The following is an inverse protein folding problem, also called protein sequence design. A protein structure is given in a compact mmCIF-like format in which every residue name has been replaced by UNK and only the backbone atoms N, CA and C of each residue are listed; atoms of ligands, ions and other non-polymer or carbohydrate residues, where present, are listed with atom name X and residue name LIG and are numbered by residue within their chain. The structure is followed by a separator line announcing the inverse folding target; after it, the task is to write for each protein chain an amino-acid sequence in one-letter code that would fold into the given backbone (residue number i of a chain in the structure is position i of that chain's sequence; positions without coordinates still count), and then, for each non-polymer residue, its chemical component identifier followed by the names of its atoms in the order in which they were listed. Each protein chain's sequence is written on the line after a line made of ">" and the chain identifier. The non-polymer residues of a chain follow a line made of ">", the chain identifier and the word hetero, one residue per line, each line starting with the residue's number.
data_IF_758387917252
#
_entry.id   IF_758387917252
#
_cell.length_a   1.000
_cell.length_b   1.000
_cell.length_c   1.000
_cell.angle_alpha   90.00
_cell.angle_beta   90.00
_cell.angle_gamma   90.00
#
_symmetry.space_group_name_H-M   'P 1'
#
loop_
_entity.id
_entity.type
_entity.pdbx_description
1 polymer ?
#
# COMPACT_ATOMS: atom_id res chain seq x y z
N UNK A 1 34.11 10.19 -4.95
CA UNK A 1 34.53 10.90 -4.04
C UNK A 1 32.87 12.04 -3.63
N UNK A 2 31.83 11.61 -4.01
CA UNK A 2 30.79 11.99 -4.03
C UNK A 2 29.72 11.15 -3.17
N UNK A 3 29.80 10.26 -3.23
CA UNK A 3 29.14 9.23 -2.10
C UNK A 3 29.17 8.30 -0.94
N UNK A 4 30.41 9.07 -0.88
CA UNK A 4 31.31 8.80 0.61
C UNK A 4 30.69 9.62 1.41
N UNK A 5 29.57 10.84 1.19
CA UNK A 5 29.83 11.93 2.11
C UNK A 5 28.20 11.56 3.14
N UNK A 6 27.12 10.91 2.45
CA UNK A 6 25.30 10.83 2.97
C UNK A 6 25.66 9.55 4.28
N UNK A 7 26.63 8.62 4.37
CA UNK A 7 26.63 7.40 4.87
C UNK A 7 27.24 8.00 6.17
N UNK A 8 27.94 9.07 5.80
CA UNK A 8 29.11 9.37 6.64
C UNK A 8 28.65 10.65 7.63
N UNK A 9 26.96 10.56 7.65
CA UNK A 9 26.88 11.76 8.31
C UNK A 9 25.58 11.60 9.91
N UNK A 10 24.85 10.30 9.84
CA UNK A 10 24.16 9.85 10.49
C UNK A 10 24.77 8.77 11.65
N UNK A 11 25.45 7.73 10.93
CA UNK A 11 26.05 6.34 11.55
C UNK A 11 27.16 7.39 12.53
N UNK A 12 27.55 8.52 12.15
CA UNK A 12 28.55 9.39 12.81
C UNK A 12 28.63 9.54 14.97
N UNK A 13 27.31 9.61 14.91
CA UNK A 13 27.27 9.46 16.50
C UNK A 13 27.24 8.16 17.23
N UNK A 14 27.55 7.32 16.72
CA UNK A 14 27.82 6.24 17.22
C UNK A 14 28.97 5.65 16.99
N UNK A 15 29.92 6.20 16.30
CA UNK A 15 30.67 5.73 16.29
C UNK A 15 32.40 6.48 15.77
N UNK A 16 32.18 7.14 16.92
CA UNK A 16 33.63 7.86 17.32
C UNK A 16 34.52 7.14 18.41
N UNK A 17 35.01 5.70 17.71
CA UNK A 17 36.58 5.77 17.73
C UNK A 17 37.19 4.83 17.43
N UNK A 18 38.03 4.65 16.69
CA UNK A 18 39.28 3.76 15.46
C UNK A 18 39.27 3.87 14.63
N UNK A 19 40.90 4.52 14.49
CA UNK A 19 41.36 4.85 12.85
C UNK A 19 41.95 2.99 12.60
N UNK A 20 42.05 2.91 11.02
CA UNK A 20 42.75 1.83 10.42
C UNK A 20 42.89 0.39 10.78
N UNK A 21 42.69 0.26 8.98
CA UNK A 21 42.72 -1.47 8.91
C UNK A 21 43.71 -2.40 9.16
N UNK A 22 42.89 -3.65 10.07
CA UNK A 22 44.09 -4.75 10.05
C UNK A 22 42.71 -5.97 9.78
N UNK A 23 42.72 -6.71 8.50
CA UNK A 23 42.05 -7.68 8.34
C UNK A 23 40.68 -8.44 9.02
N UNK A 24 40.36 -8.16 8.44
CA UNK A 24 38.57 -9.10 7.81
C UNK A 24 38.78 -10.68 7.82
N UNK A 25 38.89 -11.66 8.88
CA UNK A 25 38.98 -12.64 8.63
C UNK A 25 37.66 -13.45 9.53
N UNK A 26 36.68 -13.78 8.34
CA UNK A 26 35.51 -14.64 8.14
C UNK A 26 34.81 -15.07 9.30
N UNK A 27 33.95 -14.46 9.42
CA UNK A 27 32.33 -14.71 9.27
C UNK A 27 31.83 -14.00 9.12
N UNK A 28 31.65 -13.83 8.10
CA UNK A 28 29.63 -12.98 7.06
C UNK A 28 29.37 -11.58 8.07
N UNK A 29 29.97 -11.12 8.22
CA UNK A 29 30.81 -9.44 8.07
C UNK A 29 29.36 -8.23 8.79
N UNK A 30 28.41 -8.47 10.05
CA UNK A 30 28.21 -7.54 10.79
C UNK A 30 28.44 -7.90 12.12
N UNK A 31 29.18 -7.26 12.93
CA UNK A 31 29.60 -7.28 14.29
C UNK A 31 28.83 -6.86 15.18
N UNK A 32 27.55 -7.36 15.83
CA UNK A 32 26.37 -6.48 16.97
C UNK A 32 27.24 -7.08 17.64
N UNK A 33 27.06 -5.96 18.70
CA UNK A 33 27.22 -6.69 20.35
C UNK A 33 26.65 -7.32 21.11
N UNK A 34 27.26 -8.26 21.28
CA UNK A 34 26.10 -9.64 22.08
C UNK A 34 24.66 -8.42 23.21
N UNK A 35 24.34 -7.69 23.28
CA UNK A 35 23.38 -7.10 23.96
C UNK A 35 22.65 -6.52 22.98
N UNK A 36 23.16 -6.20 21.15
CA UNK A 36 22.07 -6.13 20.47
C UNK A 36 21.72 -6.99 19.68
N UNK A 37 22.20 -8.74 19.77
CA UNK A 37 21.50 -9.41 19.27
C UNK A 37 20.81 -9.46 19.22
N UNK A 38 19.97 -9.60 20.86
CA UNK A 38 18.31 -9.77 21.70
C UNK A 38 17.44 -8.97 21.06
N UNK A 39 17.90 -8.23 20.17
CA UNK A 39 16.60 -7.44 19.44
C UNK A 39 16.79 -6.84 18.29
N UNK A 40 17.66 -7.62 17.51
CA UNK A 40 18.00 -8.38 16.19
C UNK A 40 16.88 -9.49 15.50
N UNK A 41 16.09 -8.80 14.88
CA UNK A 41 14.81 -9.61 14.32
C UNK A 41 15.36 -10.63 12.79
N UNK A 42 15.50 -11.13 11.99
CA UNK A 42 15.52 -11.43 10.84
C UNK A 42 14.18 -12.05 10.82
N UNK A 43 13.37 -11.94 9.67
CA UNK A 43 12.13 -12.41 8.95
C UNK A 43 11.24 -12.41 10.42
N UNK A 44 11.09 -11.36 11.62
CA UNK A 44 10.12 -11.49 12.50
C UNK A 44 10.77 -12.16 13.88
N UNK A 45 11.28 -12.83 13.70
CA UNK A 45 12.29 -13.94 14.95
C UNK A 45 13.59 -13.57 14.88
N UNK A 46 14.17 -13.68 16.57
CA UNK A 46 15.20 -13.53 17.46
C UNK A 46 15.61 -14.85 16.51
N UNK A 47 17.70 -14.64 15.43
CA UNK A 47 18.06 -15.71 15.16
C UNK A 47 19.71 -15.76 15.86
N UNK A 48 19.81 -17.35 15.61
CA UNK A 48 21.25 -17.08 16.21
C UNK A 48 22.25 -16.35 15.39
N UNK A 49 23.41 -16.30 15.85
CA UNK A 49 24.66 -15.41 15.45
C UNK A 49 25.32 -16.29 14.66
N UNK A 50 25.17 -17.36 14.27
CA UNK A 50 25.28 -18.21 12.76
C UNK A 50 24.25 -18.21 11.80
N UNK A 51 23.35 -17.18 11.94
CA UNK A 51 23.03 -17.23 10.34
C UNK A 51 23.06 -16.57 9.14
N UNK A 52 23.26 -17.01 8.50
CA UNK A 52 23.57 -16.60 6.63
C UNK A 52 22.59 -16.05 6.03
N UNK A 53 22.11 -15.00 6.11
CA UNK A 53 21.32 -13.88 5.14
C UNK A 53 21.40 -14.13 3.97
N UNK A 54 20.25 -14.16 3.26
CA UNK A 54 19.77 -15.01 2.05
C UNK A 54 18.78 -13.35 1.34
N UNK A 55 19.06 -13.63 -0.33
CA UNK A 55 18.40 -12.87 -0.45
C UNK A 55 16.53 -12.78 -0.28
N UNK A 56 16.36 -11.43 -0.33
CA UNK A 56 15.12 -11.39 0.50
C UNK A 56 14.61 -11.57 1.88
N UNK A 57 15.50 -11.61 2.81
CA UNK A 57 15.40 -11.58 4.04
C UNK A 57 15.20 -10.28 4.64
N UNK A 58 14.44 -10.38 5.83
CA UNK A 58 14.07 -8.66 6.45
C UNK A 58 14.76 -8.80 7.48
N UNK A 59 15.46 -7.95 7.78
CA UNK A 59 16.42 -7.44 9.08
C UNK A 59 15.81 -6.33 9.58
N UNK A 60 14.93 -6.52 10.86
CA UNK A 60 14.80 -5.15 11.90
C UNK A 60 15.81 -5.50 13.27
N UNK A 61 16.44 -4.23 13.36
CA UNK A 61 17.11 -4.11 14.70
C UNK A 61 15.81 -3.15 15.68
N UNK A 62 14.69 -3.51 15.65
CA UNK A 62 14.13 -3.43 16.96
C UNK A 62 12.75 -3.76 17.06
N UNK A 63 12.24 -4.10 18.31
CA UNK A 63 11.38 -4.75 18.94
C UNK A 63 9.95 -4.61 18.54
N UNK A 64 9.98 -3.31 17.92
CA UNK A 64 8.97 -2.37 17.23
C UNK A 64 8.44 -2.30 15.71
N UNK A 65 8.19 -0.69 15.53
CA UNK A 65 7.79 -0.57 13.98
C UNK A 65 8.63 -1.22 13.21
N UNK A 66 7.98 -1.14 11.77
CA UNK A 66 9.41 -1.92 10.77
C UNK A 66 9.56 -0.67 10.10
N UNK A 67 9.63 0.28 10.63
CA UNK A 67 10.52 1.88 9.94
C UNK A 67 11.94 1.36 10.29
N UNK A 68 12.84 0.62 10.77
CA UNK A 68 14.04 0.30 10.18
C UNK A 68 14.60 -1.40 9.57
N UNK A 69 13.17 -1.22 9.48
CA UNK A 69 13.41 -2.98 8.37
C UNK A 69 14.20 -2.67 7.57
N UNK A 70 15.30 -3.58 6.65
CA UNK A 70 16.06 -3.62 5.50
C UNK A 70 16.00 -5.35 4.78
N UNK A 71 15.40 -5.28 3.79
CA UNK A 71 15.34 -5.89 2.90
C UNK A 71 17.02 -6.71 1.85
N UNK A 72 17.85 -7.79 2.28
CA UNK A 72 19.09 -8.47 1.66
C UNK A 72 18.47 -8.49 0.22
N UNK A 73 19.39 -7.81 -0.58
CA UNK A 73 19.54 -7.59 -2.11
C UNK A 73 20.08 -8.94 -2.80
N UNK A 74 20.01 -8.97 -3.72
CA UNK A 74 20.30 -10.40 -4.39
C UNK A 74 22.14 -9.81 -4.76
N UNK A 75 22.71 -8.82 -5.01
CA UNK A 75 23.93 -8.19 -4.53
C UNK A 75 24.77 -8.59 -3.18
N UNK A 76 23.71 -8.69 -2.21
CA UNK A 76 23.64 -8.97 -0.58
C UNK A 76 23.71 -6.89 -0.14
N UNK A 77 23.66 -6.28 -0.75
CA UNK A 77 22.66 -4.85 -0.14
C UNK A 77 21.96 -5.10 0.46
N UNK A 78 21.35 -3.95 1.19
CA UNK A 78 20.53 -3.42 2.24
C UNK A 78 19.83 -2.52 1.42
N UNK A 79 18.70 -2.79 1.28
CA UNK A 79 17.11 -1.81 1.09
C UNK A 79 16.53 -1.37 2.18
N UNK A 80 16.62 -0.34 2.52
CA UNK A 80 15.43 0.09 3.72
C UNK A 80 13.97 -0.16 3.10
N UNK A 81 13.25 -0.47 3.85
CA UNK A 81 12.07 -0.42 3.73
C UNK A 81 11.05 0.95 3.42
N UNK A 82 10.99 0.69 2.39
CA UNK A 82 10.37 2.18 1.44
C UNK A 82 9.33 2.85 1.82
N UNK A 83 8.60 1.71 3.11
CA UNK A 83 7.35 2.57 3.78
C UNK A 83 6.32 3.05 2.48
N UNK A 84 5.43 2.40 2.12
CA UNK A 84 4.56 3.13 1.05
C UNK A 84 3.48 3.94 2.15
N UNK A 85 3.17 3.78 3.43
CA UNK A 85 2.54 3.84 4.35
C UNK A 85 2.14 4.94 5.09
N UNK A 86 3.49 5.79 4.75
CA UNK A 86 3.86 7.08 4.88
C UNK A 86 3.77 7.38 6.79
N UNK A 87 3.57 5.44 7.53
CA UNK A 87 3.43 5.45 9.22
C UNK A 87 4.42 4.39 10.21
N UNK A 88 5.39 4.11 9.08
CA UNK A 88 6.20 2.68 9.53
C UNK A 88 5.55 1.54 9.15
N UNK A 89 4.98 1.21 8.62
CA UNK A 89 4.49 0.12 8.38
C UNK A 89 5.67 -0.83 7.13
N UNK A 90 5.54 -1.98 7.15
CA UNK A 90 6.46 -2.74 6.10
C UNK A 90 5.92 -3.04 5.02
N UNK A 91 6.43 -2.39 3.82
CA UNK A 91 6.21 -2.66 2.44
C UNK A 91 6.85 -3.66 2.06
N UNK A 92 6.29 -5.20 1.51
CA UNK A 92 7.60 -5.41 0.66
C UNK A 92 7.36 -5.59 -1.02
N UNK A 93 8.80 -4.94 -0.79
CA UNK A 93 8.80 -4.00 -2.42
C UNK A 93 8.75 -5.05 -3.38
N UNK A 94 8.47 -4.60 -4.35
CA UNK A 94 8.39 -5.61 -6.16
C UNK A 94 9.83 -6.29 -6.06
N UNK A 95 10.97 -5.61 -5.97
CA UNK A 95 12.32 -6.12 -6.63
C UNK A 95 12.38 -7.11 -5.66
N UNK A 96 11.95 -7.45 -4.33
CA UNK A 96 12.08 -8.85 -3.50
C UNK A 96 11.46 -9.75 -3.89
N UNK A 97 10.01 -9.47 -4.83
CA UNK A 97 9.38 -10.66 -4.62
C UNK A 97 8.88 -10.26 -6.40
N UNK A 98 9.28 -9.77 -7.28
CA UNK A 98 9.53 -10.06 -8.74
C UNK A 98 9.63 -11.20 -9.18
N UNK A 99 10.65 -12.24 -8.52
CA UNK A 99 10.73 -13.39 -9.23
C UNK A 99 10.05 -14.42 -8.94
N UNK A 100 9.26 -14.52 -7.23
CA UNK A 100 8.98 -15.05 -6.43
C UNK A 100 7.85 -15.43 -7.20
N UNK A 101 6.91 -16.84 -6.88
CA UNK A 101 6.04 -17.36 -7.56
C UNK A 101 4.37 -16.79 -6.95
N UNK A 102 4.67 -16.50 -5.58
CA UNK A 102 4.02 -16.57 -4.70
C UNK A 102 4.39 -16.01 -3.53
N UNK A 103 4.45 -14.85 -3.39
CA UNK A 103 5.02 -13.48 -2.39
C UNK A 103 4.48 -13.70 -1.42
N UNK A 104 3.20 -14.11 -0.88
CA UNK A 104 2.34 -13.85 0.22
C UNK A 104 2.74 -15.08 1.09
N UNK A 105 3.04 -16.35 0.71
CA UNK A 105 3.86 -17.43 0.95
C UNK A 105 5.29 -17.36 1.39
N UNK A 106 5.82 -16.76 0.50
CA UNK A 106 7.45 -16.69 0.49
C UNK A 106 7.54 -15.87 2.08
N UNK A 107 6.61 -14.94 2.49
CA UNK A 107 6.75 -13.81 3.52
C UNK A 107 6.12 -14.09 4.54
N UNK A 108 5.28 -15.40 4.55
CA UNK A 108 3.90 -15.81 5.76
C UNK A 108 4.44 -15.49 6.79
N UNK A 109 5.54 -16.19 7.14
CA UNK A 109 6.60 -15.53 8.57
C UNK A 109 6.72 -14.65 8.82
N UNK A 110 7.32 -13.45 8.19
CA UNK A 110 7.06 -12.27 8.25
C UNK A 110 5.56 -11.77 8.37
N UNK A 111 5.06 -12.03 8.03
CA UNK A 111 3.72 -11.60 7.56
C UNK A 111 2.40 -11.94 9.12
N UNK A 112 3.14 -13.07 9.93
CA UNK A 112 2.84 -13.79 10.66
C UNK A 112 3.79 -13.63 12.02
N UNK A 113 4.37 -13.55 11.77
CA UNK A 113 5.65 -13.30 12.98
C UNK A 113 5.86 -11.94 13.56
N UNK A 114 6.08 -10.95 12.86
CA UNK A 114 5.82 -9.42 13.39
C UNK A 114 4.35 -9.05 13.11
N UNK A 115 3.13 -9.72 12.59
CA UNK A 115 2.09 -9.77 13.21
C UNK A 115 1.61 -8.80 11.67
N UNK A 116 0.45 -9.16 11.18
CA UNK A 116 -0.51 -8.75 10.13
C UNK A 116 -0.43 -7.28 10.48
N UNK A 117 -1.16 -6.89 11.45
CA UNK A 117 -1.50 -5.17 12.01
C UNK A 117 -0.09 -4.09 11.35
N UNK A 118 1.29 -4.60 11.14
CA UNK A 118 2.98 -4.27 10.89
C UNK A 118 3.11 -3.96 9.14
N UNK A 119 2.23 -5.36 8.75
CA UNK A 119 2.44 -5.14 7.16
C UNK A 119 1.83 -4.56 6.16
N UNK A 120 2.09 -3.27 6.20
CA UNK A 120 0.96 -2.28 5.13
C UNK A 120 1.02 -2.93 3.44
N UNK A 121 1.68 -3.82 2.97
CA UNK A 121 1.56 -3.66 1.81
C UNK A 121 2.24 -4.82 1.08
N UNK A 122 2.36 -5.81 0.08
CA UNK A 122 2.52 -6.53 -0.43
C UNK A 122 3.04 -6.32 -2.11
N UNK A 123 4.28 -5.80 -2.56
CA UNK A 123 4.23 -5.86 -4.09
C UNK A 123 4.47 -6.97 -4.64
N UNK A 124 3.51 -7.47 -5.47
CA UNK A 124 3.24 -8.58 -6.54
C UNK A 124 3.42 -8.27 -7.74
N UNK A 125 4.31 -9.32 -8.61
CA UNK A 125 4.13 -9.77 -10.06
C UNK A 125 2.87 -10.20 -10.23
N UNK A 126 2.34 -9.72 -11.81
CA UNK A 126 0.78 -9.71 -12.13
C UNK A 126 0.64 -11.35 -12.56
N UNK A 127 1.39 -12.49 -12.27
CA UNK A 127 1.65 -13.71 -12.46
C UNK A 127 1.93 -14.33 -11.19
N UNK A 128 1.51 -13.79 -9.84
CA UNK A 128 1.69 -14.33 -8.71
C UNK A 128 0.83 -15.30 -8.74
N UNK A 129 0.92 -16.69 -8.09
CA UNK A 129 -0.32 -17.48 -8.19
C UNK A 129 -1.36 -17.20 -7.09
N UNK A 130 -0.87 -16.51 -5.62
CA UNK A 130 -1.74 -15.64 -4.97
C UNK A 130 -2.89 -14.76 -5.79
N UNK A 131 -2.52 -14.42 -6.72
CA UNK A 131 -3.42 -12.73 -7.59
C UNK A 131 -4.27 -14.25 -8.08
N UNK A 132 -3.25 -15.09 -8.81
CA UNK A 132 -4.07 -15.77 -10.13
C UNK A 132 -5.28 -17.03 -9.97
N UNK A 133 -5.07 -16.80 -7.99
CA UNK A 133 -6.01 -17.90 -7.49
C UNK A 133 -7.15 -17.60 -6.99
N UNK A 134 -6.96 -16.14 -7.01
CA UNK A 134 -8.39 -15.53 -6.19
C UNK A 134 -8.98 -14.53 -6.98
N UNK A 135 -8.26 -13.96 -8.39
CA UNK A 135 -9.11 -13.44 -9.14
C UNK A 135 -8.94 -13.62 -10.55
N UNK A 136 -8.19 -14.59 -11.16
CA UNK A 136 -7.77 -14.98 -11.80
C UNK A 136 -6.23 -14.66 -13.02
N UNK A 137 -6.30 -14.85 -14.28
CA UNK A 137 -5.08 -14.45 -15.31
C UNK A 137 -5.18 -13.10 -15.35
N UNK A 138 -4.36 -12.32 -15.01
CA UNK A 138 -4.08 -10.93 -15.32
C UNK A 138 -3.82 -10.54 -16.93
N UNK A 139 -5.06 -9.79 -17.26
CA UNK A 139 -5.09 -9.67 -19.17
C UNK A 139 -3.36 -9.13 -19.57
N UNK A 140 -3.19 -9.44 -20.45
CA UNK A 140 -2.00 -9.30 -21.40
C UNK A 140 -1.70 -7.75 -21.66
N UNK A 141 -2.93 -7.23 -21.67
CA UNK A 141 -2.61 -5.57 -21.85
C UNK A 141 -1.65 -5.00 -20.79
N UNK A 142 -2.76 -5.52 -19.29
CA UNK A 142 -2.44 -5.19 -18.07
C UNK A 142 -0.90 -5.35 -17.67
N UNK A 143 -0.30 -6.45 -18.04
CA UNK A 143 0.97 -6.90 -18.24
C UNK A 143 2.45 -6.11 -19.19
N UNK A 144 1.67 -5.63 -20.70
CA UNK A 144 2.32 -4.61 -21.46
C UNK A 144 2.63 -3.05 -20.81
N UNK A 145 1.30 -2.69 -20.10
CA UNK A 145 1.44 -1.32 -19.21
C UNK A 145 2.22 -1.43 -17.57
N UNK A 146 2.81 -2.45 -17.71
CA UNK A 146 3.28 -2.50 -16.21
C UNK A 146 2.12 -2.47 -15.02
N UNK A 147 1.14 -2.48 -15.33
CA UNK A 147 0.25 -2.25 -14.12
C UNK A 147 0.83 -3.11 -12.66
N UNK A 148 1.08 -2.03 -11.78
CA UNK A 148 1.15 -2.49 -10.40
C UNK A 148 0.18 -3.07 -9.35
N UNK A 149 0.30 -4.05 -8.84
CA UNK A 149 -0.33 -5.01 -8.28
C UNK A 149 0.20 -5.05 -6.86
N UNK A 150 -0.13 -4.33 -5.73
CA UNK A 150 -0.40 -4.31 -4.54
C UNK A 150 -1.12 -4.92 -3.28
N UNK A 151 -1.33 -5.77 -2.60
CA UNK A 151 -1.55 -6.38 -2.17
C UNK A 151 -1.80 -6.26 -0.21
N UNK A 152 -2.66 -5.66 0.44
CA UNK A 152 -2.83 -5.20 1.62
C UNK A 152 -3.65 -6.59 2.80
N UNK A 153 -2.10 -7.15 3.64
CA UNK A 153 -2.96 -8.40 4.16
C UNK A 153 -3.71 -8.02 5.21
N UNK A 154 -3.94 -6.85 6.08
CA UNK A 154 -4.44 -6.74 6.73
C UNK A 154 -6.01 -5.85 6.57
N UNK A 155 -6.45 -5.44 5.60
CA UNK A 155 -7.63 -4.96 4.85
C UNK A 155 -8.01 -6.04 4.05
N UNK A 156 -6.90 -6.23 3.71
CA UNK A 156 -7.56 -7.84 2.46
C UNK A 156 -7.94 -7.08 1.14
N UNK A 157 -7.26 -6.06 0.67
CA UNK A 157 -7.51 -5.40 -0.48
C UNK A 157 -5.91 -5.91 -1.62
N UNK A 158 -6.43 -5.43 -2.86
CA UNK A 158 -5.80 -5.70 -3.95
C UNK A 158 -5.90 -4.22 -4.45
N UNK A 159 -4.88 -3.24 -4.20
CA UNK A 159 -4.57 -2.23 -4.88
C UNK A 159 -3.87 -2.75 -6.48
N UNK A 160 -4.78 -1.99 -7.01
CA UNK A 160 -4.05 -1.87 -8.97
C UNK A 160 -3.79 -0.43 -8.98
N UNK A 161 -2.43 -0.36 -9.78
CA UNK A 161 -2.28 0.56 -9.98
C UNK A 161 -1.95 1.42 -11.39
N UNK A 162 -2.06 1.65 -12.14
CA UNK A 162 -1.58 1.99 -13.55
C UNK A 162 -0.31 2.86 -13.13
N UNK A 163 0.85 2.76 -13.28
CA UNK A 163 1.92 3.49 -13.50
C UNK A 163 1.77 4.79 -14.80
N UNK A 164 2.83 5.61 -14.41
CA UNK A 164 2.77 7.41 -14.94
C UNK A 164 1.19 7.94 -14.92
N UNK A 165 0.50 7.16 -14.40
CA UNK A 165 -1.02 8.05 -13.94
C UNK A 165 -1.24 8.50 -12.55
N UNK A 166 -2.14 9.01 -12.29
CA UNK A 166 -2.42 9.35 -10.83
C UNK A 166 -3.69 7.98 -10.12
N UNK A 167 -3.86 7.17 -11.44
CA UNK A 167 -4.97 5.91 -11.55
C UNK A 167 -4.57 4.84 -10.75
N UNK A 168 -5.30 5.17 -9.08
CA UNK A 168 -5.30 3.63 -8.75
C UNK A 168 -6.82 3.39 -8.00
N UNK A 169 -6.68 1.86 -7.70
CA UNK A 169 -8.36 1.59 -7.55
C UNK A 169 -7.71 0.52 -6.54
N UNK A 170 -8.88 0.08 -5.36
CA UNK A 170 -8.69 -0.70 -4.82
C UNK A 170 -9.60 -1.76 -4.77
N UNK A 171 -9.51 -3.51 -4.63
CA UNK A 171 -10.62 -4.54 -5.10
C UNK A 171 -10.37 -5.47 -3.79
N UNK A 172 -11.35 -5.62 -2.80
CA UNK A 172 -11.48 -6.86 -1.95
C UNK A 172 -11.88 -7.78 -2.59
N UNK A 173 -11.06 -8.89 -1.67
CA UNK A 173 -10.20 -9.72 -1.96
C UNK A 173 -11.71 -10.62 -1.69
N UNK A 174 -12.21 -11.72 -2.59
CA UNK A 174 -13.75 -12.56 -2.29
C UNK A 174 -14.70 -11.87 -3.22
N UNK A 175 -14.89 -10.08 -3.10
CA UNK A 175 -16.02 -9.60 -4.15
C UNK A 175 -15.80 -9.11 -5.48
N UNK A 176 -14.52 -9.36 -5.71
CA UNK A 176 -13.92 -8.53 -7.20
C UNK A 176 -13.79 -9.44 -7.79
N UNK A 177 -14.00 -9.88 -9.09
CA UNK A 177 -13.10 -10.72 -10.23
C UNK A 177 -12.37 -10.56 -11.17
N UNK A 178 -11.43 -10.71 -11.86
CA UNK A 178 -10.46 -10.19 -12.27
C UNK A 178 -11.15 -9.18 -14.06
N UNK A 179 -12.21 -9.78 -13.97
CA UNK A 179 -13.10 -9.12 -14.89
C UNK A 179 -13.72 -7.98 -14.29
N UNK A 180 -13.93 -7.56 -13.24
CA UNK A 180 -14.20 -6.21 -13.07
C UNK A 180 -13.14 -5.40 -12.68
N UNK A 181 -11.75 -6.04 -11.96
CA UNK A 181 -10.46 -5.07 -12.47
C UNK A 181 -10.33 -4.81 -13.30
N UNK A 182 -10.44 -5.35 -14.78
CA UNK A 182 -10.02 -5.18 -15.79
C UNK A 182 -11.50 -4.10 -16.83
N UNK A 183 -12.66 -4.19 -16.26
CA UNK A 183 -13.60 -3.47 -16.51
C UNK A 183 -13.14 -1.89 -15.96
N UNK A 184 -12.78 -1.73 -14.73
CA UNK A 184 -12.27 -0.83 -14.09
C UNK A 184 -10.80 -0.39 -15.01
N UNK A 185 -10.10 -1.28 -14.99
CA UNK A 185 -8.59 -0.32 -15.63
C UNK A 185 -9.32 0.50 -17.35
N UNK A 186 -10.43 -0.55 -18.40
CA UNK A 186 -9.99 0.00 -19.70
C UNK A 186 -11.17 1.13 -19.32
N UNK A 187 -12.00 1.42 -18.25
CA UNK A 187 -12.85 2.52 -17.96
C UNK A 187 -11.75 4.05 -17.54
N UNK A 188 -10.60 3.54 -16.95
CA UNK A 188 -9.71 4.30 -15.88
C UNK A 188 -9.08 5.05 -17.35
N UNK A 189 -8.98 4.35 -18.86
CA UNK A 189 -7.91 4.64 -19.84
C UNK A 189 -8.83 5.48 -20.53
N UNK A 190 -10.18 5.47 -20.86
CA UNK A 190 -11.55 6.42 -21.30
C UNK A 190 -11.32 7.61 -20.91
N UNK A 191 -11.69 8.54 -21.54
CA UNK A 191 -12.37 10.29 -21.42
C UNK A 191 -13.18 10.42 -19.93
N UNK A 192 -12.43 10.69 -18.84
CA UNK A 192 -12.73 11.05 -17.51
C UNK A 192 -13.44 11.84 -17.20
N UNK A 193 -14.68 11.84 -16.58
CA UNK A 193 -15.46 12.71 -15.89
C UNK A 193 -15.71 12.27 -14.10
N UNK A 194 -15.76 13.68 -13.09
CA UNK A 194 -15.50 13.67 -11.64
C UNK A 194 -16.81 14.60 -11.28
N UNK A 195 -17.20 14.24 -10.52
CA UNK A 195 -17.95 15.40 -9.55
C UNK A 195 -17.62 14.88 -7.63
N UNK A 196 -18.05 16.15 -6.88
CA UNK A 196 -17.72 16.30 -5.66
C UNK A 196 -18.93 15.90 -4.47
N UNK A 197 -19.17 15.26 -3.73
CA UNK A 197 -20.46 15.29 -2.82
C UNK A 197 -19.78 15.94 -1.56
N UNK A 198 -20.05 16.69 -1.19
CA UNK A 198 -19.73 17.28 0.15
C UNK A 198 -20.92 17.02 0.91
N UNK A 199 -20.77 16.80 2.26
CA UNK A 199 -21.47 15.94 3.59
C UNK A 199 -21.34 17.22 4.98
N UNK A 200 -21.95 17.07 5.28
CA UNK A 200 -22.17 18.15 6.65
C UNK A 200 -23.06 17.19 7.53
N UNK A 201 -23.20 16.06 7.94
CA UNK A 201 -23.81 15.50 9.28
C UNK A 201 -23.89 15.88 10.44
N UNK A 202 -25.01 16.56 11.33
CA UNK A 202 -24.94 16.31 12.72
C UNK A 202 -26.13 15.39 13.23
N UNK A 203 -26.12 15.46 14.78
CA UNK A 203 -27.02 15.56 15.13
C UNK A 203 -27.62 13.43 14.95
N UNK A 204 -28.79 13.28 14.83
CA UNK A 204 -29.17 12.06 14.35
C UNK A 204 -29.03 11.74 13.10
N UNK A 205 -28.75 12.53 11.92
CA UNK A 205 -27.99 12.02 10.83
C UNK A 205 -26.64 11.64 10.85
N UNK A 206 -26.14 12.29 12.32
CA UNK A 206 -24.49 11.77 12.34
C UNK A 206 -24.77 10.30 13.47
N UNK A 207 -25.49 10.13 13.93
CA UNK A 207 -25.80 8.75 14.47
C UNK A 207 -26.34 7.95 13.39
N UNK A 208 -27.26 8.28 12.37
CA UNK A 208 -27.99 7.18 11.48
C UNK A 208 -26.38 6.70 10.41
N UNK A 209 -25.33 8.11 10.22
CA UNK A 209 -24.21 7.64 9.51
C UNK A 209 -22.97 6.96 10.10
N UNK A 210 -22.70 7.14 11.31
CA UNK A 210 -21.72 6.85 12.16
C UNK A 210 -22.26 5.13 12.00
N UNK A 211 -23.23 4.31 12.71
CA UNK A 211 -23.63 3.31 12.57
C UNK A 211 -23.95 2.10 10.92
N UNK A 212 -23.59 3.44 9.99
CA UNK A 212 -24.18 2.74 8.71
C UNK A 212 -22.72 2.60 7.75
N UNK A 213 -21.93 3.47 8.24
CA UNK A 213 -20.32 2.97 7.32
C UNK A 213 -19.14 3.60 8.22
N UNK A 214 -17.94 2.57 8.02
CA UNK A 214 -17.14 2.65 8.07
C UNK A 214 -17.24 3.59 6.37
N UNK A 215 -16.83 4.27 5.83
CA UNK A 215 -17.14 4.49 4.04
C UNK A 215 -16.66 4.06 3.15
N UNK A 216 -16.40 2.87 2.42
CA UNK A 216 -15.74 2.00 1.70
C UNK A 216 -16.54 2.02 0.49
N UNK A 217 -15.83 2.14 -0.87
CA UNK A 217 -16.39 2.48 -2.20
C UNK A 217 -17.38 2.07 -2.63
N UNK A 218 -17.51 0.83 -2.10
CA UNK A 218 -18.52 -0.47 -2.47
C UNK A 218 -19.80 0.08 -1.99
N UNK A 219 -19.91 0.71 -0.58
CA UNK A 219 -21.35 1.52 -0.32
C UNK A 219 -22.29 2.08 -1.42
N UNK A 220 -21.22 2.95 -2.53
CA UNK A 220 -22.28 3.74 -3.40
C UNK A 220 -22.85 2.84 -4.55
N UNK A 221 -22.29 1.47 -4.69
CA UNK A 221 -23.18 0.65 -5.98
C UNK A 221 -22.50 1.32 -7.24
N UNK A 222 -21.43 1.90 -7.36
CA UNK A 222 -20.88 2.23 -8.45
C UNK A 222 -20.65 1.69 -10.13
N UNK A 223 -21.09 2.09 -11.09
CA UNK A 223 -20.79 1.60 -12.09
C UNK A 223 -19.37 1.12 -12.12
N UNK A 224 -18.83 -0.06 -12.50
CA UNK A 224 -17.53 -0.38 -12.72
C UNK A 224 -16.07 0.44 -13.07
N UNK A 225 -16.54 1.08 -13.42
CA UNK A 225 -15.64 2.27 -14.48
C UNK A 225 -15.39 3.11 -13.60
N UNK A 226 -16.05 3.49 -12.44
CA UNK A 226 -16.19 4.71 -11.59
C UNK A 226 -15.53 4.10 -10.05
N UNK A 227 -14.98 5.45 -9.22
CA UNK A 227 -14.21 5.24 -7.96
C UNK A 227 -14.45 6.66 -7.32
N UNK A 228 -14.71 5.95 -6.24
CA UNK A 228 -14.87 7.34 -5.02
C UNK A 228 -13.39 7.35 -4.39
N UNK A 229 -13.22 8.29 -3.78
CA UNK A 229 -11.76 8.67 -3.11
C UNK A 229 -12.46 9.52 -2.17
N UNK A 230 -12.09 9.85 -0.62
CA UNK A 230 -12.14 10.26 0.17
C UNK A 230 -11.53 11.78 -0.03
N UNK A 231 -12.31 12.88 0.07
CA UNK A 231 -11.19 13.95 0.11
C UNK A 231 -11.36 14.56 1.60
N UNK A 232 -11.25 15.89 2.01
CA UNK A 232 -11.03 16.14 3.14
C UNK A 232 -12.20 15.61 4.30
N UNK A 233 -11.61 15.45 5.63
CA UNK A 233 -12.76 14.95 6.45
C UNK A 233 -12.24 15.32 7.94
N UNK A 234 -13.52 16.12 8.71
CA UNK A 234 -13.41 16.53 9.88
C UNK A 234 -14.48 15.90 10.96
N UNK A 235 -14.02 15.32 12.11
CA UNK A 235 -15.01 14.00 12.75
C UNK A 235 -14.36 14.59 13.96
N UNK A 236 -15.83 15.09 14.58
CA UNK A 236 -16.02 15.22 15.85
C UNK A 236 -16.85 14.14 16.82
N UNK A 237 -17.19 14.48 17.92
CA UNK A 237 -18.00 13.52 19.22
C UNK A 237 -19.63 13.62 18.48
N UNK A 238 -19.94 14.23 18.05
CA UNK A 238 -21.53 14.34 17.02
C UNK A 238 -21.61 15.01 16.08
N UNK A 239 -20.67 15.11 14.94
CA UNK A 239 -20.76 15.47 13.83
C UNK A 239 -19.77 14.92 12.63
N UNK A 240 -20.35 14.92 11.57
CA UNK A 240 -19.22 14.26 10.28
C UNK A 240 -19.25 14.79 9.33
N UNK A 241 -18.21 16.21 8.89
CA UNK A 241 -18.39 16.90 7.60
C UNK A 241 -17.11 16.68 6.56
N UNK A 242 -17.04 16.69 5.29
CA UNK A 242 -16.44 15.67 5.00
C UNK A 242 -16.68 15.90 3.19
N UNK A 243 -15.92 15.27 2.19
CA UNK A 243 -16.04 15.18 1.34
C UNK A 243 -15.95 13.82 0.23
N UNK A 244 -16.77 13.49 -0.70
CA UNK A 244 -16.29 12.48 -1.57
C UNK A 244 -15.88 12.41 -3.02
N UNK A 245 -14.71 12.47 -3.53
CA UNK A 245 -14.61 12.79 -4.84
C UNK A 245 -14.93 11.22 -5.73
N UNK A 246 -16.15 11.44 -6.48
CA UNK A 246 -16.40 10.22 -7.66
C UNK A 246 -15.68 10.69 -9.12
N UNK A 247 -14.82 10.07 -9.69
CA UNK A 247 -14.03 9.71 -11.00
C UNK A 247 -14.66 8.40 -11.55
N UNK A 248 -14.43 8.77 -12.59
CA UNK A 248 -14.53 7.59 -13.87
C UNK A 248 -14.96 7.90 -15.52
N UNK A 249 -15.37 6.80 -16.08
CA UNK A 249 -15.49 7.06 -17.53
C UNK A 249 -16.45 8.07 -18.06
N UNK A 250 -16.59 8.74 -18.70
CA UNK A 250 -17.21 10.19 -18.85
C UNK A 250 -19.02 9.45 -19.16
N UNK A 251 -18.82 8.69 -20.11
CA UNK A 251 -20.19 7.57 -20.66
C UNK A 251 -20.84 7.51 -19.69
N UNK A 252 -20.39 6.98 -18.41
CA UNK A 252 -21.41 6.61 -17.09
C UNK A 252 -21.39 7.38 -16.69
N UNK A 253 -21.09 9.19 -16.33
CA UNK A 253 -21.62 9.56 -15.61
C UNK A 253 -22.76 10.28 -14.71
N UNK A 254 -23.93 10.16 -15.84
CA UNK A 254 -25.12 10.13 -15.07
C UNK A 254 -26.02 8.90 -14.43
N UNK A 255 -25.17 8.20 -14.74
CA UNK A 255 -25.83 6.55 -14.13
C UNK A 255 -25.14 6.70 -12.38
N UNK A 256 -23.60 6.81 -12.63
CA UNK A 256 -22.73 7.49 -11.08
C UNK A 256 -23.17 8.27 -10.58
N UNK A 257 -24.02 9.24 -11.01
CA UNK A 257 -24.70 10.37 -10.43
C UNK A 257 -25.89 10.18 -9.81
N UNK A 258 -26.83 8.84 -10.63
CA UNK A 258 -28.06 8.47 -9.92
C UNK A 258 -27.74 7.50 -8.57
N UNK A 259 -27.02 6.67 -9.24
CA UNK A 259 -26.02 5.51 -7.48
C UNK A 259 -26.05 6.33 -6.35
N UNK A 260 -25.16 7.58 -6.49
CA UNK A 260 -24.81 8.49 -5.47
C UNK A 260 -26.12 9.31 -4.69
N UNK A 261 -26.94 9.64 -5.93
CA UNK A 261 -27.98 10.52 -5.30
C UNK A 261 -29.02 9.63 -4.40
N UNK A 262 -29.14 8.36 -4.63
CA UNK A 262 -29.96 7.49 -4.07
C UNK A 262 -29.55 7.25 -2.83
N UNK A 263 -28.06 6.62 -2.60
CA UNK A 263 -27.09 6.83 -1.31
C UNK A 263 -27.61 7.82 -0.68
N UNK A 264 -27.61 8.79 -1.32
CA UNK A 264 -27.97 9.77 -0.06
C UNK A 264 -29.15 10.76 0.28
N UNK A 265 -29.92 10.02 -0.50
CA UNK A 265 -31.44 9.81 -0.05
C UNK A 265 -32.00 10.39 1.27
N UNK A 266 -32.47 11.21 1.86
CA UNK A 266 -32.78 11.43 2.49
C UNK A 266 -31.66 12.37 3.55
N UNK A 267 -30.35 12.39 3.14
CA UNK A 267 -29.14 13.30 3.49
C UNK A 267 -29.09 14.22 3.43
N UNK A 268 -28.28 15.36 4.24
CA UNK A 268 -28.06 16.48 3.51
C UNK A 268 -26.69 17.01 2.93
N UNK A 269 -26.55 16.40 1.75
CA UNK A 269 -25.38 16.35 0.98
C UNK A 269 -25.70 17.75 -0.22
N UNK A 270 -24.46 18.09 -0.71
CA UNK A 270 -24.70 19.05 -2.03
C UNK A 270 -23.50 18.16 -2.94
N UNK A 271 -23.73 18.04 -4.13
CA UNK A 271 -23.52 17.44 -4.89
C UNK A 271 -22.73 18.51 -5.97
N UNK A 272 -21.65 18.56 -6.58
CA UNK A 272 -20.77 19.84 -7.29
C UNK A 272 -20.15 19.09 -8.60
N UNK A 273 -20.83 19.52 -10.09
CA UNK A 273 -20.35 18.96 -11.08
C UNK A 273 -19.03 19.66 -11.22
N UNK A 274 -18.10 18.83 -11.68
CA UNK A 274 -16.75 19.41 -12.55
C UNK A 274 -16.17 20.74 -11.16
N UNK A 275 -15.55 19.73 -9.73
CA UNK A 275 -15.26 20.40 -8.77
C UNK A 275 -14.02 21.34 -9.35
N UNK A 276 -12.94 20.39 -10.41
CA UNK A 276 -12.02 21.17 -10.64
C UNK A 276 -11.38 20.86 -11.92
N UNK A 277 -11.30 21.86 -13.01
CA UNK A 277 -10.58 21.20 -14.07
C UNK A 277 -9.15 20.72 -13.42
N UNK A 278 -9.17 19.18 -13.83
CA UNK A 278 -7.73 19.01 -13.18
C UNK A 278 -6.27 19.38 -13.25
N UNK A 279 -6.16 20.27 -12.48
CA UNK A 279 -4.51 20.87 -12.73
C UNK A 279 -3.80 19.43 -12.00
N UNK A 280 -3.09 18.93 -13.13
CA UNK A 280 -2.14 17.97 -12.87
C UNK A 280 -0.98 18.12 -12.14
N UNK A 281 -0.91 18.16 -11.01
CA UNK A 281 0.17 17.84 -9.71
C UNK A 281 0.98 17.01 -10.31
N UNK A 282 1.61 17.14 -10.78
CA UNK A 282 3.33 16.18 -10.82
C UNK A 282 3.49 15.40 -9.92
#
# INVERSE_FOLDING_TARGET
>A
MALQTIINERTARYFDLVKEPETLKRTNGIPLAESEYKDFHVNGAVVPADWDVSFGDVLNWSKGRPTEAYFVMADRTLLKNPDRSGSGYLTIPFVVTKDTRNALLKYEYVINGIGKDYVSTVEMHPDDTFIQKNWGAVPAEMHSRNVEFIYDPLEEFLYVHIPHTSKRKEFKLGSTTMKDIETWFHGALEDQASFLVKYDFTGPQYQKYRDVYRLHEETFALPKTWSAAPGTIDIGSDHTRGEWVFYGDRKHLNDAKKHVQEFYKDLNVTIIDEPHKVVSVV
#
